data_IF_970456953021
#
_entry.id   IF_970456953021
#
_cell.length_a   1.000
_cell.length_b   1.000
_cell.length_c   1.000
_cell.angle_alpha   90.00
_cell.angle_beta   90.00
_cell.angle_gamma   90.00
#
_symmetry.space_group_name_H-M   'P 1'
#
loop_
_entity.id
_entity.type
_entity.pdbx_description
1 polymer ?
#
# COMPACT_ATOMS: atom_id res chain seq x y z
N UNK A 1 -59.42 -21.21 -43.09
CA UNK A 1 -59.01 -21.25 -41.60
C UNK A 1 -57.92 -21.36 -41.20
N UNK A 2 -56.96 -19.76 -41.49
CA UNK A 2 -55.59 -19.58 -40.86
C UNK A 2 -54.87 -19.53 -39.05
N UNK A 3 -54.63 -20.56 -39.10
CA UNK A 3 -54.46 -20.90 -37.59
C UNK A 3 -52.94 -20.18 -37.40
N UNK A 4 -52.88 -18.98 -36.88
CA UNK A 4 -51.31 -18.54 -36.34
C UNK A 4 -50.83 -18.48 -35.15
N UNK A 5 -49.94 -19.67 -35.91
CA UNK A 5 -48.85 -19.81 -34.43
C UNK A 5 -48.46 -18.85 -34.11
N UNK A 6 -48.21 -18.45 -32.95
CA UNK A 6 -47.81 -17.19 -32.41
C UNK A 6 -46.70 -17.59 -31.65
N UNK A 7 -45.19 -17.74 -32.20
CA UNK A 7 -44.20 -18.30 -31.21
C UNK A 7 -43.63 -17.05 -30.54
N UNK A 8 -43.96 -17.20 -29.13
CA UNK A 8 -43.06 -16.09 -28.28
C UNK A 8 -41.62 -16.49 -28.05
N UNK A 9 -40.65 -15.85 -28.61
CA UNK A 9 -39.67 -16.14 -28.28
C UNK A 9 -39.07 -15.51 -26.72
N UNK A 10 -39.15 -16.25 -25.66
CA UNK A 10 -38.27 -15.91 -24.38
C UNK A 10 -37.04 -15.33 -24.52
N UNK A 11 -36.21 -14.14 -24.42
CA UNK A 11 -35.35 -14.04 -24.55
C UNK A 11 -35.10 -14.43 -23.25
N UNK A 12 -33.99 -15.11 -22.16
CA UNK A 12 -33.58 -15.08 -21.69
C UNK A 12 -32.11 -14.25 -21.15
N UNK A 13 -32.15 -13.24 -20.65
CA UNK A 13 -31.36 -12.08 -20.22
C UNK A 13 -30.48 -12.75 -19.34
N UNK A 14 -29.57 -13.61 -19.93
CA UNK A 14 -28.56 -14.10 -19.10
C UNK A 14 -27.93 -12.84 -17.85
N UNK A 15 -28.41 -12.63 -17.16
CA UNK A 15 -27.21 -11.40 -16.52
C UNK A 15 -25.95 -11.88 -15.82
N UNK A 16 -24.60 -12.12 -16.56
CA UNK A 16 -23.38 -13.02 -15.92
C UNK A 16 -23.18 -11.70 -15.35
N UNK A 17 -23.50 -12.55 -14.05
CA UNK A 17 -22.80 -11.30 -12.85
C UNK A 17 -21.35 -11.57 -12.91
N UNK A 18 -21.09 -9.99 -13.44
CA UNK A 18 -19.33 -10.36 -13.61
C UNK A 18 -19.08 -9.76 -11.82
N UNK A 19 -18.41 -11.01 -11.37
CA UNK A 19 -17.56 -11.00 -9.89
C UNK A 19 -16.32 -10.01 -10.21
N UNK A 20 -16.63 -8.58 -10.15
CA UNK A 20 -15.83 -7.80 -9.52
C UNK A 20 -14.80 -8.61 -8.91
N UNK A 21 -13.07 -8.88 -9.44
CA UNK A 21 -12.52 -9.36 -8.54
C UNK A 21 -12.18 -8.41 -7.55
N UNK A 22 -12.30 -8.30 -6.48
CA UNK A 22 -11.37 -7.22 -5.60
C UNK A 22 -10.21 -6.86 -5.60
N UNK A 23 -10.00 -5.38 -6.67
CA UNK A 23 -8.50 -5.34 -6.35
C UNK A 23 -8.05 -5.45 -5.43
N UNK A 24 -7.18 -5.77 -5.48
CA UNK A 24 -5.94 -6.02 -3.94
C UNK A 24 -5.41 -4.54 -3.70
N UNK A 25 -5.50 -4.40 -2.28
CA UNK A 25 -4.78 -2.83 -2.37
C UNK A 25 -3.48 -2.65 -1.88
N UNK A 26 -2.87 -1.28 -2.66
CA UNK A 26 -1.49 -1.38 -3.11
C UNK A 26 -1.12 -0.43 -1.78
N UNK A 27 0.14 -0.73 -1.88
CA UNK A 27 1.39 -0.14 -0.93
C UNK A 27 1.98 0.62 -1.86
N UNK A 28 2.44 2.00 -1.59
CA UNK A 28 3.34 2.67 -2.94
C UNK A 28 4.67 3.52 -1.48
N UNK A 29 5.88 3.48 -2.36
CA UNK A 29 7.09 4.03 -1.70
C UNK A 29 7.22 5.67 -2.64
N UNK A 30 7.24 6.61 -1.66
CA UNK A 30 7.19 7.79 -2.16
C UNK A 30 8.67 8.44 -1.32
N UNK A 31 9.69 8.63 -2.42
CA UNK A 31 11.03 9.15 -1.60
C UNK A 31 10.68 10.46 -1.84
N UNK A 32 11.00 11.28 -0.32
CA UNK A 32 10.98 12.46 0.06
C UNK A 32 11.80 13.50 -0.47
N UNK A 33 13.09 12.93 -0.62
CA UNK A 33 14.48 13.09 -1.13
C UNK A 33 14.97 12.65 -2.13
N UNK A 34 15.90 13.08 -3.10
CA UNK A 34 16.78 12.61 -4.18
C UNK A 34 18.15 11.74 -3.77
N UNK A 35 17.83 11.55 -2.42
CA UNK A 35 18.91 11.38 -1.44
C UNK A 35 19.04 9.37 -2.25
N UNK A 36 20.64 9.30 -2.34
CA UNK A 36 20.75 8.45 -3.01
C UNK A 36 20.97 6.80 -1.62
N UNK A 37 20.23 7.15 -0.60
CA UNK A 37 20.06 6.05 0.69
C UNK A 37 18.82 5.69 0.31
N UNK A 38 17.73 6.33 -0.27
CA UNK A 38 16.56 5.97 -0.05
C UNK A 38 16.13 4.58 -1.22
N UNK A 39 17.29 3.96 -1.54
CA UNK A 39 17.03 2.95 -2.54
C UNK A 39 17.20 1.82 -1.41
N UNK A 40 17.93 2.27 -0.31
CA UNK A 40 17.97 1.06 0.83
C UNK A 40 16.91 0.70 1.55
N UNK A 41 15.98 1.76 1.55
CA UNK A 41 14.53 1.56 2.18
C UNK A 41 13.64 1.15 1.42
N UNK A 42 13.48 1.29 -0.20
CA UNK A 42 12.49 0.36 -1.24
C UNK A 42 12.96 -0.81 -1.32
N UNK A 43 13.92 -1.32 -1.13
CA UNK A 43 13.98 -3.07 -1.43
C UNK A 43 13.28 -3.60 -0.28
N UNK A 44 13.82 -2.81 1.37
CA UNK A 44 13.15 -3.77 2.28
C UNK A 44 11.55 -3.60 2.65
N UNK A 45 11.19 -2.31 2.00
CA UNK A 45 9.50 -1.64 2.09
C UNK A 45 8.96 -3.33 1.05
N UNK A 46 9.31 -2.80 -0.57
CA UNK A 46 8.91 -4.01 -1.14
C UNK A 46 8.91 -5.68 -0.76
N UNK A 47 9.90 -6.15 -0.41
CA UNK A 47 9.81 -7.22 0.44
C UNK A 47 9.10 -7.56 1.09
N UNK A 48 8.88 -6.76 2.28
CA UNK A 48 7.52 -6.62 3.59
C UNK A 48 6.79 -6.64 2.96
N UNK A 49 6.13 -6.04 2.06
CA UNK A 49 4.84 -5.67 1.38
C UNK A 49 4.46 -7.06 0.53
N UNK A 50 5.53 -7.78 -0.39
CA UNK A 50 4.84 -9.02 -0.85
C UNK A 50 5.32 -9.77 -0.47
N UNK A 51 5.89 -10.13 0.79
CA UNK A 51 5.70 -11.47 1.87
C UNK A 51 4.26 -11.38 2.38
N UNK A 52 3.69 -10.47 2.41
CA UNK A 52 2.44 -10.35 2.94
C UNK A 52 1.37 -10.88 1.70
N UNK A 53 1.38 -11.21 0.55
CA UNK A 53 0.79 -11.73 -0.09
C UNK A 53 -0.15 -11.29 -1.06
N UNK A 54 -1.09 -10.34 0.12
CA UNK A 54 -2.72 -9.71 0.08
C UNK A 54 -2.43 -8.20 -0.47
N UNK A 55 -1.04 -7.98 -1.00
CA UNK A 55 -1.02 -6.23 -1.38
C UNK A 55 -0.36 -6.26 -2.74
N UNK A 56 -0.16 -5.47 -3.31
CA UNK A 56 0.44 -5.02 -4.60
C UNK A 56 1.29 -3.94 -4.06
N UNK A 57 2.96 -3.89 -4.72
CA UNK A 57 3.60 -2.53 -4.61
C UNK A 57 3.80 -1.92 -6.00
N UNK A 58 3.80 -0.18 -5.43
CA UNK A 58 4.54 0.44 -6.69
C UNK A 58 5.89 1.38 -6.02
N UNK A 59 6.84 1.40 -6.95
CA UNK A 59 7.79 2.18 -6.71
C UNK A 59 7.73 3.73 -6.83
N UNK A 60 6.52 4.47 -6.87
CA UNK A 60 6.72 5.90 -7.27
C UNK A 60 4.89 6.10 -6.89
N UNK A 61 4.38 6.73 -6.10
CA UNK A 61 2.90 7.34 -5.62
C UNK A 61 2.20 6.80 -6.62
N UNK A 62 1.08 6.16 -6.57
CA UNK A 62 0.11 6.15 -7.53
C UNK A 62 -0.55 6.45 -7.07
N UNK A 63 -1.93 6.35 -7.53
CA UNK A 63 -3.59 6.99 -7.16
C UNK A 63 -4.06 5.66 -6.49
N UNK A 64 -4.53 5.90 -5.39
CA UNK A 64 -5.47 5.18 -4.52
C UNK A 64 -4.66 4.26 -4.11
N UNK A 65 -3.41 3.98 -3.97
CA UNK A 65 -2.83 3.40 -2.97
C UNK A 65 -2.12 3.82 -1.59
N UNK A 66 -1.79 3.73 -0.92
CA UNK A 66 -1.29 3.66 1.16
C UNK A 66 0.05 4.06 0.30
N UNK A 67 0.49 5.37 0.55
CA UNK A 67 1.92 6.17 0.48
C UNK A 67 2.55 5.84 1.62
N UNK A 68 4.19 4.96 1.46
CA UNK A 68 5.19 5.20 2.12
C UNK A 68 5.99 6.02 1.99
N UNK A 69 6.06 7.46 2.74
CA UNK A 69 6.60 8.32 2.29
C UNK A 69 7.97 8.15 3.17
N UNK A 70 9.29 8.13 2.76
CA UNK A 70 10.40 7.54 3.50
C UNK A 70 11.47 9.22 3.14
N UNK A 71 11.96 9.79 4.17
CA UNK A 71 13.08 10.59 4.27
C UNK A 71 14.34 10.17 4.96
N UNK A 72 15.35 9.90 4.18
CA UNK A 72 16.73 9.05 4.77
C UNK A 72 17.83 10.21 4.80
N UNK A 73 18.57 10.20 5.38
CA UNK A 73 19.92 10.74 5.68
C UNK A 73 20.92 10.15 6.18
N UNK A 74 22.11 10.69 5.95
CA UNK A 74 23.30 10.47 6.63
C UNK A 74 23.31 11.25 7.79
N UNK A 75 23.83 10.67 8.93
CA UNK A 75 24.65 11.20 10.07
C UNK A 75 25.75 10.93 9.86
N UNK A 76 26.69 12.65 9.81
CA UNK A 76 27.36 13.14 10.08
C UNK A 76 28.07 13.36 11.11
N UNK A 77 29.50 12.75 11.61
CA UNK A 77 29.75 13.87 12.75
C UNK A 77 30.45 15.03 12.44
N UNK A 78 31.11 15.85 13.38
CA UNK A 78 31.89 16.71 13.23
C UNK A 78 33.28 17.48 12.18
N UNK A 79 33.86 15.52 12.29
CA UNK A 79 34.86 15.58 11.20
C UNK A 79 34.50 14.89 10.13
N UNK A 80 33.53 14.83 9.27
CA UNK A 80 32.83 14.38 8.04
C UNK A 80 32.57 13.45 8.36
N UNK A 81 33.11 12.11 8.96
CA UNK A 81 32.58 11.14 9.18
C UNK A 81 30.78 10.63 9.41
N UNK A 82 30.68 9.87 8.29
CA UNK A 82 29.28 9.40 8.11
C UNK A 82 29.30 8.22 9.86
N UNK A 83 28.49 8.67 10.74
CA UNK A 83 27.86 7.47 12.26
C UNK A 83 27.08 7.00 11.78
N UNK A 84 26.29 7.27 11.70
CA UNK A 84 25.36 6.59 10.47
C UNK A 84 23.54 6.75 9.82
N UNK A 85 22.73 6.28 9.74
CA UNK A 85 21.62 6.91 9.34
C UNK A 85 19.87 7.18 10.12
N UNK A 86 19.45 8.00 9.81
CA UNK A 86 18.08 8.41 9.78
C UNK A 86 17.34 8.06 9.05
N UNK A 87 16.32 7.70 9.79
CA UNK A 87 15.44 7.22 8.59
C UNK A 87 13.71 7.96 9.47
N UNK A 88 12.88 8.76 8.67
CA UNK A 88 12.08 9.06 8.63
C UNK A 88 10.75 8.65 7.75
N UNK A 89 9.57 7.59 8.52
CA UNK A 89 8.55 7.58 7.16
C UNK A 89 7.28 7.99 7.99
N UNK A 90 6.70 8.48 7.11
CA UNK A 90 5.06 8.36 6.95
C UNK A 90 4.06 7.42 6.15
N UNK A 91 3.05 6.87 6.98
CA UNK A 91 2.13 6.32 6.31
C UNK A 91 1.07 7.12 5.66
N UNK A 92 0.54 7.50 5.01
CA UNK A 92 -0.84 8.29 4.39
C UNK A 92 -2.16 7.07 3.66
N UNK A 93 -3.38 7.87 3.91
CA UNK A 93 -4.09 6.68 3.18
C UNK A 93 -4.33 7.10 2.01
N UNK A 94 -5.41 6.46 1.15
CA UNK A 94 -5.35 7.13 -0.29
C UNK A 94 -5.90 8.51 -0.34
N UNK A 95 -6.18 9.05 0.59
CA UNK A 95 -6.57 10.19 1.25
C UNK A 95 -6.17 11.75 1.37
N UNK A 96 -4.90 11.06 1.56
CA UNK A 96 -3.24 12.07 2.23
C UNK A 96 -3.90 11.70 4.09
N UNK A 97 -4.43 11.14 4.37
CA UNK A 97 -4.21 11.62 6.08
C UNK A 97 -3.55 10.70 6.49
N UNK A 98 -2.42 11.06 7.24
CA UNK A 98 -1.82 10.38 7.87
C UNK A 98 -1.83 9.41 9.16
N UNK A 99 -1.81 7.92 8.71
CA UNK A 99 -2.13 6.99 9.55
C UNK A 99 -1.20 6.07 10.71
N UNK A 100 0.45 6.93 10.29
CA UNK A 100 1.31 6.24 11.23
C UNK A 100 2.92 7.33 10.47
N UNK A 101 3.88 6.89 11.41
CA UNK A 101 5.22 7.77 11.43
C UNK A 101 5.66 7.30 12.46
N UNK A 102 7.32 7.02 11.81
CA UNK A 102 8.18 6.21 12.90
C UNK A 102 9.76 7.62 12.26
N UNK A 103 10.38 7.78 13.25
CA UNK A 103 11.85 8.00 13.12
C UNK A 103 12.68 7.36 14.08
N UNK A 104 13.78 6.78 12.82
CA UNK A 104 14.27 5.53 13.28
C UNK A 104 15.89 6.14 13.36
N UNK A 105 17.01 5.88 14.03
CA UNK A 105 18.30 6.18 13.95
C UNK A 105 18.90 4.85 14.37
N UNK A 106 20.23 4.72 13.95
CA UNK A 106 20.96 3.72 14.31
C UNK A 106 22.78 3.55 13.02
N UNK A 107 23.38 3.58 13.71
CA UNK A 107 24.95 3.03 12.83
C UNK A 107 25.08 2.23 11.97
N UNK A 108 24.44 1.46 11.17
CA UNK A 108 24.30 0.21 10.39
C UNK A 108 23.08 0.17 9.37
N UNK A 109 23.39 0.29 8.03
CA UNK A 109 22.18 -0.30 7.19
C UNK A 109 20.88 -0.88 7.41
N UNK A 110 21.37 -2.12 8.23
CA UNK A 110 20.05 -2.70 8.82
C UNK A 110 19.45 -2.29 9.31
N UNK A 111 19.48 -0.97 9.65
CA UNK A 111 17.95 0.04 10.34
C UNK A 111 17.04 0.39 8.76
N UNK A 112 17.53 0.16 8.01
CA UNK A 112 16.17 -0.13 6.48
C UNK A 112 15.52 -0.82 6.56
N UNK A 113 16.03 -1.70 6.80
CA UNK A 113 14.73 -3.53 6.97
C UNK A 113 14.00 -2.48 8.25
N UNK A 114 14.48 -2.84 9.18
CA UNK A 114 13.72 -2.80 10.92
C UNK A 114 12.72 -1.25 10.55
N UNK A 115 13.02 -0.08 9.95
CA UNK A 115 12.24 0.83 9.51
C UNK A 115 10.85 0.24 8.43
N UNK A 116 10.83 -0.39 7.55
CA UNK A 116 10.92 -1.04 6.24
C UNK A 116 9.66 -1.52 6.98
N UNK A 117 10.06 -2.49 7.23
CA UNK A 117 9.13 -3.81 7.83
C UNK A 117 8.00 -3.08 9.12
N UNK A 118 8.30 -2.44 9.98
CA UNK A 118 7.65 -1.30 10.63
C UNK A 118 6.60 -0.57 9.55
N UNK A 119 6.98 0.10 8.28
CA UNK A 119 6.43 1.20 8.00
C UNK A 119 5.42 0.24 7.09
N UNK A 120 5.55 -0.63 6.90
CA UNK A 120 4.74 -2.10 5.68
C UNK A 120 3.37 -2.75 7.02
N UNK A 121 4.34 -3.15 8.08
CA UNK A 121 3.15 -3.27 8.99
C UNK A 121 1.62 -2.76 9.66
N UNK A 122 2.79 -0.95 9.10
CA UNK A 122 2.03 0.24 10.26
C UNK A 122 0.69 0.11 8.88
N UNK A 123 0.89 0.34 7.57
CA UNK A 123 0.07 0.49 6.53
C UNK A 123 -0.75 -0.77 6.38
N UNK A 124 0.00 -2.01 6.35
CA UNK A 124 -0.88 -3.29 6.18
C UNK A 124 -2.00 -3.24 7.32
N UNK A 125 -1.89 -3.49 8.46
CA UNK A 125 -2.66 -3.25 9.37
C UNK A 125 -3.85 -2.16 9.46
N UNK A 126 -3.46 -0.94 8.82
CA UNK A 126 -4.65 0.29 8.92
C UNK A 126 -5.65 -0.30 7.65
N UNK A 127 -4.72 -0.74 6.52
CA UNK A 127 -5.58 -1.07 5.71
C UNK A 127 -6.66 -2.18 5.89
N UNK A 128 -6.19 -3.26 6.56
CA UNK A 128 -6.91 -4.60 7.34
C UNK A 128 -7.90 -3.65 8.05
N UNK A 129 -8.12 -2.86 8.89
CA UNK A 129 -8.89 -2.24 10.00
C UNK A 129 -10.05 -1.64 8.98
N UNK A 130 -9.75 -0.66 7.88
CA UNK A 130 -10.65 0.39 6.96
C UNK A 130 -11.48 -0.83 6.26
N UNK A 131 -10.94 -2.28 5.82
CA UNK A 131 -11.79 -2.90 5.45
C UNK A 131 -12.93 -3.68 6.38
N UNK A 132 -12.13 -4.16 7.44
CA UNK A 132 -13.48 -4.83 8.51
C UNK A 132 -14.21 -4.21 8.87
N UNK A 133 -14.20 -2.83 9.17
CA UNK A 133 -15.04 -1.83 9.03
C UNK A 133 -16.30 -1.14 7.90
N UNK A 134 -15.83 -1.35 6.89
CA UNK A 134 -16.62 -1.73 5.85
C UNK A 134 -17.42 -2.74 5.81
N UNK A 135 -17.25 -3.77 5.73
CA UNK A 135 -17.46 -5.24 5.64
C UNK A 135 -19.11 -5.20 6.70
N UNK A 136 -18.56 -4.82 7.75
CA UNK A 136 -19.64 -4.47 9.27
C UNK A 136 -20.57 -3.19 8.70
N UNK A 137 -20.50 -2.62 7.94
CA UNK A 137 -21.60 -1.96 7.76
C UNK A 137 -22.53 -2.21 6.51
N UNK A 138 -22.43 -3.14 5.90
CA UNK A 138 -23.21 -3.90 4.86
C UNK A 138 -23.52 -4.88 4.91
N UNK A 139 -23.37 -5.46 6.49
CA UNK A 139 -24.56 -6.29 6.86
C UNK A 139 -25.52 -5.84 7.46
N UNK A 140 -25.47 -4.63 8.01
CA UNK A 140 -26.46 -4.09 8.57
C UNK A 140 -27.51 -3.42 8.06
N UNK A 141 -27.67 -3.66 6.76
CA UNK A 141 -28.68 -3.13 5.93
C UNK A 141 -29.27 -4.03 5.22
#
# INVERSE_FOLDING_TARGET
MKSLCLLTLLLANTVAAQTAVAEKPCISFVPESTSATNIYAKQPLQAAVMLSGDFEFYESGHEGCWDVHVLSLPVISGKSKRIGYAISHTVTDPKGMEVGHALTFGPDPDIFVQAMHKAAADAIRNIRLVRSTSQSNVEMH
#
